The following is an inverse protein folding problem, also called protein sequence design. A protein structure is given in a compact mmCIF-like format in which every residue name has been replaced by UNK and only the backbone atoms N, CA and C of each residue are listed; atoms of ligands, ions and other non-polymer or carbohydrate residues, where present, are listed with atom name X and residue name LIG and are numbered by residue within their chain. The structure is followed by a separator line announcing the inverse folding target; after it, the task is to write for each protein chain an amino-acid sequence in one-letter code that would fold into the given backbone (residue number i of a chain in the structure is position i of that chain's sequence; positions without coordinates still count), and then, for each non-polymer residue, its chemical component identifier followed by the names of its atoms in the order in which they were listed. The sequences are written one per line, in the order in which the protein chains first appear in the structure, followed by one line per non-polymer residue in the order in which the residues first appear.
data_IF_277778803957
#
_entry.id   IF_277778803957
#
_cell.length_a   1.000
_cell.length_b   1.000
_cell.length_c   1.000
_cell.angle_alpha   90.00
_cell.angle_beta   90.00
_cell.angle_gamma   90.00
#
_symmetry.space_group_name_H-M   'P 1'
#
loop_
_entity.id
_entity.type
_entity.pdbx_description
1 polymer ?
#
# COMPACT_ATOMS: atom_id res chain seq x y z
N UNK A 1 -7.36 17.05 10.34
CA UNK A 1 -8.24 16.03 11.03
C UNK A 1 -8.58 16.16 12.72
N UNK A 2 -9.02 16.22 13.46
CA UNK A 2 -9.53 16.20 14.98
C UNK A 2 -8.24 14.83 15.29
N UNK A 3 -8.21 14.64 16.51
CA UNK A 3 -7.51 13.84 17.28
C UNK A 3 -8.51 12.37 17.21
N UNK A 4 -9.68 12.78 17.89
CA UNK A 4 -10.85 12.19 17.86
C UNK A 4 -11.17 11.33 16.72
N UNK A 5 -10.57 11.67 15.54
CA UNK A 5 -11.03 10.92 14.06
C UNK A 5 -10.17 10.24 13.32
N UNK A 6 -8.87 10.61 13.65
CA UNK A 6 -7.83 9.42 13.09
C UNK A 6 -7.82 7.79 13.97
N UNK A 7 -7.23 7.09 12.93
CA UNK A 7 -7.09 6.09 13.18
C UNK A 7 -6.47 5.71 14.17
N UNK A 8 -7.12 4.95 15.05
CA UNK A 8 -6.55 4.79 16.78
C UNK A 8 -6.09 3.24 17.17
N UNK A 9 -5.74 2.39 18.22
CA UNK A 9 -5.62 1.26 18.68
C UNK A 9 -5.62 1.90 20.17
N UNK A 10 -6.07 0.51 21.21
CA UNK A 10 -5.31 0.67 22.61
C UNK A 10 -4.87 -0.45 22.33
N UNK A 11 -3.56 -0.71 23.11
CA UNK A 11 -2.43 -1.05 23.15
C UNK A 11 -2.28 -1.60 24.68
N UNK A 12 -2.10 -2.71 25.75
CA UNK A 12 -1.52 -2.49 26.48
C UNK A 12 -0.31 -3.21 27.02
N UNK A 13 0.45 -1.92 27.75
CA UNK A 13 1.83 -2.23 27.61
C UNK A 13 2.41 -2.48 29.05
N UNK A 14 3.72 -3.19 29.04
CA UNK A 14 4.49 -3.13 30.20
C UNK A 14 6.06 -2.53 29.97
N UNK A 15 6.37 -1.67 31.38
CA UNK A 15 8.07 -1.50 31.10
C UNK A 15 8.74 -2.80 31.30
N UNK A 16 9.96 -2.28 30.47
CA UNK A 16 10.89 -3.87 30.81
C UNK A 16 12.37 -3.28 31.19
N UNK A 17 13.38 -3.65 31.44
CA UNK A 17 14.53 -3.85 31.79
C UNK A 17 15.13 -3.28 30.44
N UNK A 18 16.06 -2.71 29.86
CA UNK A 18 16.54 -1.87 28.48
C UNK A 18 17.73 -2.93 29.03
N UNK A 19 18.37 -3.73 27.64
CA UNK A 19 19.49 -3.74 27.86
C UNK A 19 20.63 -2.80 27.14
N UNK A 20 21.68 -2.92 27.16
CA UNK A 20 22.69 -2.06 26.66
C UNK A 20 22.89 -1.80 25.45
N UNK A 21 22.38 -2.63 24.50
CA UNK A 21 22.18 -2.06 23.22
C UNK A 21 20.68 -1.82 22.37
N UNK A 22 19.78 -1.66 23.65
CA UNK A 22 18.77 -1.13 23.28
C UNK A 22 18.62 0.03 22.77
N UNK A 23 17.40 -0.08 21.24
CA UNK A 23 17.83 1.29 20.97
C UNK A 23 16.48 2.30 21.48
N UNK A 24 17.05 3.21 22.54
CA UNK A 24 16.04 3.86 23.87
C UNK A 24 16.22 5.28 23.19
N UNK A 25 16.66 5.62 21.58
CA UNK A 25 16.61 6.69 21.21
C UNK A 25 16.26 7.28 19.81
N UNK A 26 15.44 7.94 19.62
CA UNK A 26 15.25 8.64 18.21
C UNK A 26 15.34 10.15 17.78
N UNK A 27 16.34 10.22 16.99
CA UNK A 27 17.13 11.35 16.44
C UNK A 27 16.66 11.53 15.00
N UNK A 28 17.09 13.22 15.34
CA UNK A 28 16.54 13.84 13.86
C UNK A 28 17.88 15.01 13.91
N UNK A 29 18.06 15.27 12.60
CA UNK A 29 18.85 16.70 12.37
C UNK A 29 17.97 18.06 12.63
N UNK A 30 19.35 18.57 13.43
CA UNK A 30 18.92 20.27 13.63
C UNK A 30 20.36 20.68 13.10
N UNK A 31 20.17 21.70 11.69
CA UNK A 31 21.34 22.79 11.72
C UNK A 31 22.88 22.12 11.42
N UNK A 32 22.25 20.63 11.39
CA UNK A 32 23.80 19.90 11.04
C UNK A 32 24.39 19.01 12.26
N UNK A 33 23.47 19.24 13.33
CA UNK A 33 23.71 18.52 14.65
C UNK A 33 22.32 17.29 14.67
N UNK A 34 23.51 16.19 15.31
CA UNK A 34 22.06 15.00 15.84
C UNK A 34 21.49 15.52 16.82
N UNK A 35 20.29 15.83 16.81
CA UNK A 35 18.99 15.55 18.47
C UNK A 35 19.12 14.04 18.40
N UNK A 36 19.29 13.84 19.95
CA UNK A 36 19.53 12.54 20.36
C UNK A 36 17.92 12.88 21.59
N UNK A 37 16.45 12.15 21.39
CA UNK A 37 15.33 12.37 21.96
C UNK A 37 15.55 10.83 22.88
N UNK A 38 15.82 10.63 24.09
CA UNK A 38 15.79 9.22 24.44
C UNK A 38 14.22 9.45 24.72
N UNK A 39 13.60 7.50 24.60
CA UNK A 39 12.18 7.37 24.98
C UNK A 39 12.24 6.09 26.20
N UNK A 40 11.35 5.78 26.99
CA UNK A 40 11.15 5.04 27.66
C UNK A 40 10.98 3.64 28.02
N UNK A 41 11.57 2.51 28.10
CA UNK A 41 11.11 1.24 27.91
C UNK A 41 10.03 0.58 27.94
N UNK A 42 9.57 1.02 27.40
CA UNK A 42 7.56 0.05 27.13
C UNK A 42 7.54 -0.75 26.03
N UNK A 43 7.45 -2.12 25.79
CA UNK A 43 6.66 -2.66 25.30
C UNK A 43 5.26 -3.43 25.58
N UNK A 44 4.62 -4.08 24.11
CA UNK A 44 3.48 -4.66 24.25
C UNK A 44 3.59 -5.65 25.31
N UNK A 45 2.91 -5.42 26.42
CA UNK A 45 2.45 -6.72 27.86
C UNK A 45 2.45 -8.07 27.24
N UNK A 46 3.02 -8.94 28.30
CA UNK A 46 3.12 -10.21 28.24
C UNK A 46 2.05 -10.52 27.86
N UNK A 47 1.52 -11.40 27.32
CA UNK A 47 0.30 -12.18 26.63
C UNK A 47 -0.56 -11.25 25.53
N UNK A 48 -0.07 -10.08 25.59
CA UNK A 48 -1.34 -8.93 25.14
C UNK A 48 -0.86 -8.86 23.05
N UNK A 49 -0.55 -9.61 22.40
CA UNK A 49 0.15 -9.60 21.56
C UNK A 49 -0.96 -9.98 20.51
N UNK A 50 -1.83 -10.95 20.74
CA UNK A 50 -3.43 -11.05 20.51
C UNK A 50 -4.11 -10.55 20.32
N UNK A 51 -4.79 -9.48 21.85
CA UNK A 51 -5.43 -8.62 21.77
C UNK A 51 -5.12 -7.20 20.91
N UNK A 52 -3.57 -7.03 20.54
CA UNK A 52 -3.21 -5.87 20.01
C UNK A 52 -3.55 -6.52 18.24
N UNK A 53 -3.29 -7.03 17.84
CA UNK A 53 -3.40 -7.96 16.74
C UNK A 53 -5.24 -7.80 16.25
N UNK A 54 -6.00 -7.93 17.13
CA UNK A 54 -7.86 -7.76 17.15
C UNK A 54 -7.85 -6.55 17.35
N UNK A 55 -6.96 -5.77 17.72
CA UNK A 55 -7.48 -4.20 17.96
C UNK A 55 -6.99 -3.51 16.56
N UNK A 56 -5.66 -4.10 16.02
CA UNK A 56 -5.51 -3.61 14.43
C UNK A 56 -6.48 -3.82 13.30
N UNK A 57 -6.71 -5.43 13.70
CA UNK A 57 -8.05 -5.93 12.65
C UNK A 57 -9.21 -4.75 12.72
N UNK A 58 -9.76 -4.34 14.07
CA UNK A 58 -10.61 -3.59 14.30
C UNK A 58 -10.68 -2.51 13.98
N UNK A 59 -9.19 -2.09 13.71
CA UNK A 59 -9.42 -0.41 13.42
C UNK A 59 -9.61 -0.41 11.91
N UNK A 60 -8.69 -1.13 11.00
CA UNK A 60 -9.01 -1.52 9.51
C UNK A 60 -10.53 -1.58 9.29
N UNK A 61 -11.30 -2.33 10.01
CA UNK A 61 -12.51 -2.42 9.45
C UNK A 61 -13.97 -1.04 10.49
N UNK A 62 -13.05 -1.00 11.18
CA UNK A 62 -13.82 0.54 11.55
C UNK A 62 -13.65 1.66 10.78
N UNK A 63 -12.18 2.09 10.67
CA UNK A 63 -11.43 3.10 9.59
C UNK A 63 -11.56 2.96 8.31
N UNK A 64 -12.10 1.88 7.65
CA UNK A 64 -12.12 1.75 6.23
C UNK A 64 -12.21 2.80 5.13
N UNK A 65 -13.45 2.99 5.19
CA UNK A 65 -13.75 4.26 4.44
C UNK A 65 -13.05 5.48 4.21
N UNK A 66 -12.59 5.73 5.72
CA UNK A 66 -11.49 6.86 6.08
C UNK A 66 -9.87 6.45 5.47
N UNK A 67 -9.84 5.24 5.48
CA UNK A 67 -7.91 5.02 5.04
C UNK A 67 -8.58 4.75 3.56
N UNK A 68 -9.71 4.14 2.88
CA UNK A 68 -9.90 3.95 1.51
C UNK A 68 -9.64 5.66 0.99
N UNK A 69 -10.44 6.55 1.54
CA UNK A 69 -10.29 8.28 1.06
C UNK A 69 -9.05 8.60 1.33
N UNK A 70 -7.93 8.21 2.24
CA UNK A 70 -6.40 8.78 2.11
C UNK A 70 -5.70 7.53 1.13
N UNK A 71 -6.46 6.64 0.44
CA UNK A 71 -5.78 6.19 -0.97
C UNK A 71 -5.97 6.97 -2.20
N UNK A 72 -7.10 7.60 -2.02
CA UNK A 72 -7.37 8.24 -3.58
C UNK A 72 -7.42 9.76 -3.10
N UNK A 73 -6.78 10.65 -2.13
CA UNK A 73 -6.88 11.66 -1.49
C UNK A 73 -5.45 12.37 -2.65
N UNK A 74 -5.63 13.01 -3.88
CA UNK A 74 -4.51 13.07 -4.71
C UNK A 74 -3.42 12.71 -5.46
N UNK A 75 -4.90 11.48 -5.97
CA UNK A 75 -4.58 10.15 -7.00
C UNK A 75 -5.10 10.65 -8.28
N UNK A 76 -4.35 10.73 -9.30
CA UNK A 76 -4.94 10.12 -10.62
C UNK A 76 -6.46 9.59 -10.81
N UNK A 77 -7.30 10.12 -11.69
CA UNK A 77 -8.68 10.17 -12.01
C UNK A 77 -8.95 8.18 -12.14
N UNK A 78 -7.63 7.52 -13.45
CA UNK A 78 -8.23 6.17 -13.23
C UNK A 78 -7.84 5.40 -11.64
N UNK A 79 -6.78 5.97 -10.99
CA UNK A 79 -6.65 5.13 -9.56
C UNK A 79 -8.14 5.65 -8.74
N UNK A 80 -8.26 6.67 -8.66
CA UNK A 80 -9.93 7.06 -8.29
C UNK A 80 -10.69 6.67 -8.41
N UNK A 81 -11.05 6.14 -9.53
CA UNK A 81 -12.55 5.28 -10.02
C UNK A 81 -12.33 4.00 -9.81
N UNK A 82 -10.78 3.52 -9.95
CA UNK A 82 -10.63 2.24 -9.95
C UNK A 82 -10.70 1.96 -8.94
N UNK A 83 -10.06 2.40 -7.37
CA UNK A 83 -10.35 2.11 -6.02
C UNK A 83 -12.19 2.18 -5.43
N UNK A 84 -12.52 3.07 -6.03
CA UNK A 84 -14.06 3.22 -5.83
C UNK A 84 -14.51 1.73 -5.94
N UNK A 85 -14.52 1.40 -7.34
CA UNK A 85 -15.01 0.23 -7.83
C UNK A 85 -14.57 -0.67 -7.42
N UNK A 86 -13.26 -1.59 -7.02
CA UNK A 86 -12.83 -2.38 -6.09
C UNK A 86 -12.90 -2.18 -4.76
N UNK A 87 -13.33 -1.47 -4.13
CA UNK A 87 -14.35 -1.13 -3.12
C UNK A 87 -15.28 -1.86 -3.05
N UNK A 88 -16.62 -1.28 -3.96
CA UNK A 88 -17.74 -2.17 -4.62
C UNK A 88 -17.83 -3.44 -4.43
N UNK A 89 -16.39 -4.18 -4.90
CA UNK A 89 -16.45 -5.72 -4.63
C UNK A 89 -15.68 -6.37 -3.20
N UNK A 90 -15.63 -5.57 -2.22
CA UNK A 90 -14.85 -5.67 -1.16
C UNK A 90 -15.07 -7.03 -0.79
N UNK A 91 -16.21 -6.97 -0.89
CA UNK A 91 -16.89 -8.13 0.30
C UNK A 91 -17.26 -9.44 -0.57
N UNK A 92 -17.89 -9.25 -1.74
CA UNK A 92 -17.88 -10.17 -2.77
C UNK A 92 -16.45 -11.28 -3.09
N UNK A 93 -15.60 -10.43 -3.34
CA UNK A 93 -14.14 -11.11 -3.60
C UNK A 93 -12.76 -11.25 -2.77
N UNK A 94 -12.54 -12.14 -1.88
CA UNK A 94 -11.25 -12.21 -0.70
C UNK A 94 -9.82 -11.47 -1.69
N UNK A 95 -9.64 -12.01 -2.68
CA UNK A 95 -8.59 -11.27 -3.20
C UNK A 95 -8.46 -9.57 -3.22
N UNK A 96 -9.88 -8.93 -3.45
CA UNK A 96 -9.95 -7.81 -3.84
C UNK A 96 -10.23 -7.26 -2.32
N UNK A 97 -10.31 -7.43 -1.04
CA UNK A 97 -10.23 -7.35 -0.09
C UNK A 97 -9.15 -7.16 0.29
N UNK A 98 -8.48 -8.36 0.02
CA UNK A 98 -6.66 -8.51 0.19
C UNK A 98 -6.10 -7.68 -0.45
N UNK A 99 -6.48 -7.22 -1.43
CA UNK A 99 -5.58 -6.39 -2.26
C UNK A 99 -5.52 -5.32 -1.75
N UNK A 100 -6.56 -4.61 -1.47
CA UNK A 100 -7.21 -3.43 -0.44
C UNK A 100 -6.52 -3.37 0.57
N UNK A 101 -6.27 -4.29 1.43
CA UNK A 101 -5.74 -4.56 2.95
C UNK A 101 -4.28 -4.43 2.65
N UNK A 102 -3.87 -5.30 1.65
CA UNK A 102 -2.40 -4.42 1.41
C UNK A 102 -1.99 -3.31 0.79
N UNK A 103 -3.33 -2.37 0.06
CA UNK A 103 -2.65 -1.13 -0.24
C UNK A 103 -3.05 0.30 0.78
N UNK A 104 -3.99 -0.40 2.36
CA UNK A 104 -3.74 0.02 3.21
C UNK A 104 -2.64 -0.28 4.10
N UNK A 105 -2.42 -1.22 4.62
CA UNK A 105 -1.56 -1.58 5.68
C UNK A 105 -0.01 -1.05 5.48
N UNK A 106 0.59 -1.40 4.02
CA UNK A 106 1.77 -1.19 3.16
C UNK A 106 1.73 0.85 3.61
N UNK A 107 0.79 1.52 3.62
CA UNK A 107 0.79 3.17 3.82
C UNK A 107 0.48 3.22 5.54
N UNK A 108 0.00 2.47 5.84
CA UNK A 108 0.19 2.21 8.02
C UNK A 108 1.54 2.41 7.72
N UNK A 109 2.36 1.28 7.60
CA UNK A 109 3.88 1.02 7.61
C UNK A 109 4.46 2.03 7.32
N UNK A 110 4.09 3.04 6.60
CA UNK A 110 4.93 3.83 6.00
C UNK A 110 4.98 5.76 6.85
N UNK A 111 3.55 5.50 7.83
CA UNK A 111 3.67 6.50 8.37
C UNK A 111 3.97 5.78 10.27
N UNK A 112 4.38 7.23 10.71
CA UNK A 112 4.79 7.46 12.49
C UNK A 112 3.72 7.02 12.71
N UNK A 113 3.16 5.98 13.71
CA UNK A 113 2.16 6.19 14.78
C UNK A 113 2.72 6.93 15.82
N UNK A 114 1.98 7.72 16.50
CA UNK A 114 2.09 8.60 17.77
C UNK A 114 1.63 8.12 19.08
N UNK A 115 1.64 8.09 20.11
CA UNK A 115 1.01 8.26 21.48
C UNK A 115 -0.57 9.47 21.38
N UNK A 116 -1.28 8.54 22.07
CA UNK A 116 -2.63 9.73 21.90
C UNK A 116 -3.61 8.75 23.25
N UNK A 117 -4.19 9.80 23.73
CA UNK A 117 -4.87 9.85 25.13
C UNK A 117 -4.11 10.35 26.65
N UNK A 118 -5.06 9.18 27.48
CA UNK A 118 -4.39 10.05 29.04
C UNK A 118 -3.57 9.63 29.07
N UNK A 119 -2.90 8.31 28.92
CA UNK A 119 -1.46 7.68 29.25
C UNK A 119 -0.61 7.81 28.01
N UNK A 120 0.78 8.65 28.78
CA UNK A 120 1.56 8.78 28.08
C UNK A 120 3.33 8.20 27.78
N UNK A 121 2.74 7.14 28.81
CA UNK A 121 3.74 7.02 29.17
C UNK A 121 5.33 7.14 29.18
N UNK A 122 5.14 8.84 30.27
CA UNK A 122 6.39 8.97 30.39
C UNK A 122 6.79 9.61 29.42
N UNK A 123 6.04 9.75 28.44
CA UNK A 123 6.59 10.83 26.62
C UNK A 123 6.10 12.00 26.96
N UNK A 124 6.86 12.72 26.54
CA UNK A 124 6.70 14.52 26.75
C UNK A 124 6.79 14.80 25.26
N UNK A 125 5.42 16.15 24.31
CA UNK A 125 5.59 16.42 23.36
C UNK A 125 7.28 16.65 22.98
N UNK A 126 7.51 16.39 21.64
CA UNK A 126 8.52 17.38 21.02
C UNK A 126 8.34 18.43 20.52
N UNK A 127 9.01 19.50 20.93
CA UNK A 127 9.10 20.86 21.40
C UNK A 127 9.55 21.13 19.81
N UNK A 128 10.50 20.21 19.33
CA UNK A 128 12.06 20.63 18.41
C UNK A 128 10.97 20.96 16.90
N UNK A 129 11.00 22.41 16.51
CA UNK A 129 10.31 22.29 15.06
C UNK A 129 11.11 21.96 14.06
N UNK A 130 12.19 21.12 14.00
CA UNK A 130 12.98 20.70 13.03
C UNK A 130 12.43 19.09 13.04
N UNK A 131 11.90 18.66 14.30
CA UNK A 131 12.39 17.01 14.05
C UNK A 131 10.96 16.64 14.00
N UNK A 132 10.88 15.73 12.94
CA UNK A 132 9.67 14.53 12.24
C UNK A 132 8.31 14.32 13.29
N UNK A 133 8.90 14.74 14.75
CA UNK A 133 7.79 14.01 15.83
C UNK A 133 7.25 15.43 16.31
N UNK A 134 7.46 16.93 15.56
CA UNK A 134 7.11 18.17 16.08
C UNK A 134 5.49 18.21 16.52
N UNK A 135 5.66 18.76 17.93
CA UNK A 135 4.13 18.69 18.58
C UNK A 135 3.22 17.38 18.81
N UNK A 136 4.51 16.34 18.71
CA UNK A 136 3.76 15.09 19.04
C UNK A 136 4.41 14.01 19.95
N UNK A 137 4.04 12.63 20.30
CA UNK A 137 4.20 11.98 21.04
C UNK A 137 5.15 10.79 20.05
N UNK A 138 6.08 10.76 20.16
CA UNK A 138 6.20 9.43 19.73
C UNK A 138 6.25 8.42 20.20
N UNK A 139 6.00 7.10 19.34
CA UNK A 139 5.93 5.56 20.28
C UNK A 139 7.35 5.50 20.71
N UNK A 140 7.90 4.81 22.38
CA UNK A 140 9.08 3.87 22.76
C UNK A 140 9.37 3.16 21.32
N UNK A 141 11.02 3.25 21.25
CA UNK A 141 11.08 2.24 19.51
C UNK A 141 10.56 1.01 19.71
N UNK A 142 10.77 -0.17 20.97
CA UNK A 142 10.71 -1.31 20.68
C UNK A 142 9.15 -1.67 20.82
N UNK A 143 7.98 -0.83 21.43
CA UNK A 143 6.76 -0.85 21.11
C UNK A 143 6.25 -0.49 19.85
N UNK A 144 6.95 0.80 18.84
CA UNK A 144 6.55 0.26 17.48
C UNK A 144 6.95 -0.58 16.71
N UNK A 145 8.12 -0.85 17.07
CA UNK A 145 8.83 -1.99 16.65
C UNK A 145 8.10 -3.83 16.41
N UNK A 146 7.27 -3.64 17.59
CA UNK A 146 6.36 -4.98 18.07
C UNK A 146 5.16 -4.61 17.08
N UNK A 147 4.83 -3.51 17.22
CA UNK A 147 3.66 -3.02 16.63
C UNK A 147 3.75 -3.28 14.48
N UNK A 148 4.71 -3.01 14.44
CA UNK A 148 5.58 -3.11 12.48
C UNK A 148 5.41 -4.48 12.79
N UNK A 149 5.81 -5.36 13.60
CA UNK A 149 6.43 -6.67 13.60
C UNK A 149 4.66 -7.75 12.90
N UNK A 150 3.62 -7.12 14.02
CA UNK A 150 1.90 -7.49 13.54
C UNK A 150 1.90 -7.43 12.62
N UNK A 151 1.75 -5.80 11.89
CA UNK A 151 1.45 -5.71 10.40
C UNK A 151 2.13 -6.28 9.42
N UNK A 152 3.60 -6.55 9.91
CA UNK A 152 4.54 -7.67 8.78
C UNK A 152 3.82 -8.81 8.71
N UNK A 153 3.53 -9.56 9.65
CA UNK A 153 3.32 -11.07 9.67
C UNK A 153 1.75 -10.80 9.10
N UNK A 154 1.01 -9.86 9.70
CA UNK A 154 -0.30 -9.77 8.84
C UNK A 154 -0.17 -9.87 7.17
N UNK A 155 0.05 -9.02 6.90
CA UNK A 155 0.65 -8.42 5.63
C UNK A 155 1.22 -9.75 4.58
N UNK A 156 1.95 -10.72 5.61
CA UNK A 156 2.44 -11.86 4.60
C UNK A 156 1.51 -12.65 4.18
N UNK A 157 0.94 -12.79 5.44
CA UNK A 157 -1.00 -13.91 5.69
C UNK A 157 -1.73 -13.61 4.21
N UNK A 158 -1.88 -12.28 4.60
CA UNK A 158 -2.74 -11.71 3.11
C UNK A 158 -2.14 -11.75 1.59
N UNK A 159 -0.76 -11.76 1.45
CA UNK A 159 -0.04 -11.47 0.57
C UNK A 159 -0.20 -12.81 -0.33
N UNK A 160 0.48 -14.02 0.48
CA UNK A 160 0.05 -15.25 0.51
C UNK A 160 -1.47 -16.23 -0.04
N UNK A 161 -2.48 -15.50 0.64
CA UNK A 161 -3.65 -15.61 0.28
C UNK A 161 -4.45 -14.89 -0.51
N UNK A 162 -4.07 -13.96 -1.05
CA UNK A 162 -4.03 -12.87 -2.63
C UNK A 162 -3.69 -13.84 -3.77
N UNK A 163 -2.50 -14.14 -3.58
CA UNK A 163 -1.53 -14.97 -4.60
C UNK A 163 -1.92 -16.30 -4.94
N UNK A 164 -2.56 -16.83 -3.55
CA UNK A 164 -3.23 -18.71 -4.23
C UNK A 164 -4.78 -18.42 -4.65
N UNK A 165 -5.34 -17.09 -4.37
CA UNK A 165 -6.88 -17.34 -4.48
C UNK A 165 -6.67 -16.44 -6.96
N UNK A 166 -5.59 -15.40 -6.68
CA UNK A 166 -5.37 -15.13 -8.01
C UNK A 166 -4.81 -16.40 -9.20
N UNK A 167 -4.20 -16.97 -8.41
CA UNK A 167 -3.13 -18.44 -9.23
C UNK A 167 -4.49 -19.28 -9.48
N UNK A 168 -5.42 -19.10 -8.62
CA UNK A 168 -6.07 -20.35 -8.53
C UNK A 168 -7.44 -20.02 -10.33
N UNK A 169 -8.02 -18.55 -9.84
CA UNK A 169 -8.68 -17.41 -10.85
C UNK A 169 -8.18 -17.25 -12.30
N UNK A 170 -6.70 -17.22 -12.69
CA UNK A 170 -5.85 -17.73 -13.80
C UNK A 170 -5.50 -18.66 -14.52
N UNK A 171 -5.62 -19.76 -13.75
CA UNK A 171 -5.32 -20.90 -13.97
C UNK A 171 -6.83 -21.83 -14.47
N UNK A 172 -7.55 -21.48 -13.68
CA UNK A 172 -8.87 -21.64 -13.90
C UNK A 172 -9.74 -21.73 -15.69
N UNK A 173 -8.91 -21.52 -16.54
CA UNK A 173 -9.14 -21.24 -17.69
C UNK A 173 -10.73 -21.59 -18.32
N UNK A 174 -11.78 -22.30 -17.53
CA UNK A 174 -12.72 -22.23 -17.86
C UNK A 174 -13.67 -21.18 -16.98
N UNK A 175 -12.94 -20.64 -16.84
CA UNK A 175 -13.63 -19.25 -15.69
C UNK A 175 -12.98 -18.24 -15.69
N UNK A 176 -11.87 -17.81 -16.80
CA UNK A 176 -11.20 -16.95 -17.03
C UNK A 176 -12.02 -15.53 -17.28
N UNK A 177 -12.85 -16.07 -18.14
CA UNK A 177 -13.69 -14.42 -18.56
C UNK A 177 -14.67 -14.05 -17.89
N UNK A 178 -15.19 -14.87 -16.56
CA UNK A 178 -16.27 -14.35 -15.81
C UNK A 178 -15.75 -13.95 -14.25
N UNK A 179 -13.90 -14.35 -14.61
CA UNK A 179 -13.52 -13.91 -13.49
C UNK A 179 -12.23 -12.50 -13.91
N UNK A 180 -12.45 -12.53 -14.70
CA UNK A 180 -11.63 -11.20 -15.64
C UNK A 180 -11.75 -9.99 -15.33
N UNK A 181 -12.72 -9.45 -14.67
CA UNK A 181 -12.90 -8.67 -14.11
C UNK A 181 -12.53 -8.20 -12.75
N UNK A 182 -12.64 -9.08 -12.25
CA UNK A 182 -12.04 -9.38 -10.75
C UNK A 182 -10.78 -9.85 -10.34
N UNK A 183 -9.79 -10.08 -11.78
CA UNK A 183 -8.47 -10.31 -11.90
C UNK A 183 -8.03 -8.87 -12.19
N UNK A 184 -8.71 -8.07 -12.88
CA UNK A 184 -8.36 -6.87 -13.15
C UNK A 184 -8.25 -5.70 -12.23
N UNK A 185 -9.13 -5.68 -11.28
CA UNK A 185 -9.27 -4.98 -10.06
C UNK A 185 -8.11 -5.48 -8.83
N UNK A 186 -7.80 -6.80 -8.99
CA UNK A 186 -6.99 -7.07 -7.78
C UNK A 186 -5.50 -7.07 -8.68
N UNK A 187 -5.38 -7.22 -9.93
CA UNK A 187 -4.16 -6.75 -10.78
C UNK A 187 -3.26 -5.21 -10.65
N UNK A 188 -4.56 -4.27 -10.89
CA UNK A 188 -4.44 -3.14 -10.52
C UNK A 188 -3.94 -2.76 -9.58
N UNK A 189 -4.62 -2.51 -8.25
CA UNK A 189 -4.40 -3.18 -7.13
C UNK A 189 -3.08 -2.82 -6.33
N UNK A 190 -2.37 -4.16 -7.25
CA UNK A 190 -1.14 -4.75 -6.80
C UNK A 190 -0.01 -3.90 -7.38
N UNK A 191 -0.30 -3.81 -8.54
CA UNK A 191 0.87 -2.50 -8.95
C UNK A 191 0.01 -1.33 -8.52
N UNK A 192 -0.73 -0.91 -8.37
CA UNK A 192 -0.44 0.60 -7.53
C UNK A 192 -0.28 0.46 -6.39
N UNK A 193 0.30 -0.57 -5.42
CA UNK A 193 1.02 -0.93 -4.49
C UNK A 193 2.44 -1.02 -4.48
N UNK A 194 3.11 -1.63 -5.09
CA UNK A 194 3.80 -1.54 -5.73
C UNK A 194 4.55 -0.32 -6.00
N UNK A 195 3.79 0.24 -6.56
CA UNK A 195 4.04 1.75 -7.33
C UNK A 195 4.79 3.06 -6.18
N UNK A 196 3.32 2.47 -5.08
CA UNK A 196 3.58 3.34 -3.90
C UNK A 196 4.67 2.66 -3.05
N UNK A 197 5.23 1.47 -3.31
CA UNK A 197 6.45 1.73 -2.27
C UNK A 197 7.78 1.81 -2.50
N UNK A 198 7.97 1.93 -4.26
CA UNK A 198 8.74 2.28 -5.07
C UNK A 198 9.25 3.80 -4.97
N UNK A 199 8.24 4.63 -5.13
CA UNK A 199 7.98 6.09 -4.77
C UNK A 199 8.09 6.25 -3.54
N UNK A 200 8.15 5.74 -2.80
CA UNK A 200 8.35 5.99 -1.27
C UNK A 200 9.68 5.66 -1.17
N UNK A 201 9.82 4.67 -1.15
CA UNK A 201 11.54 4.13 -1.03
C UNK A 201 12.60 5.52 -2.09
N UNK A 202 12.36 5.51 -2.83
CA UNK A 202 13.31 6.82 -3.80
C UNK A 202 13.12 7.83 -2.93
N UNK A 203 12.14 8.79 -2.35
CA UNK A 203 11.96 9.55 -1.77
C UNK A 203 12.78 9.84 -0.25
N UNK A 204 12.74 8.26 -0.10
CA UNK A 204 13.54 8.01 1.15
C UNK A 204 15.02 8.04 1.13
N UNK A 205 15.58 7.22 -0.30
CA UNK A 205 16.69 7.17 -0.75
C UNK A 205 17.50 8.49 -1.14
N UNK A 206 16.23 9.61 -1.68
CA UNK A 206 16.88 11.01 -1.73
C UNK A 206 17.54 11.51 -0.50
N UNK A 207 16.15 11.49 0.22
CA UNK A 207 16.57 12.09 1.93
C UNK A 207 18.01 11.75 2.66
N UNK A 208 18.34 10.65 2.40
CA UNK A 208 19.14 9.74 2.91
C UNK A 208 20.51 10.39 2.24
N UNK A 209 20.86 10.24 0.79
CA UNK A 209 21.89 10.48 0.19
C UNK A 209 21.90 12.01 0.37
N UNK A 210 21.42 12.78 0.07
CA UNK A 210 21.47 14.50 0.55
C UNK A 210 21.62 14.58 2.09
N UNK A 211 21.33 13.83 3.30
CA UNK A 211 21.78 14.19 4.84
C UNK A 211 23.20 13.10 4.63
N UNK A 212 23.65 12.05 3.73
CA UNK A 212 24.98 11.55 3.67
C UNK A 212 25.43 11.45 2.39
N UNK A 213 26.28 12.41 1.84
CA UNK A 213 26.15 12.39 0.78
C UNK A 213 27.90 12.43 0.32
N UNK A 214 28.41 10.95 1.33
CA UNK A 214 29.28 10.36 1.20
C UNK A 214 29.25 8.71 1.79
N UNK A 215 28.44 8.67 1.92
CA UNK A 215 27.78 7.01 2.51
C UNK A 215 27.72 6.41 0.90
N UNK A 216 27.75 5.22 1.17
CA UNK A 216 27.55 3.88 0.57
C UNK A 216 26.22 3.69 0.85
N UNK A 217 24.95 3.57 0.00
CA UNK A 217 23.37 2.72 0.42
C UNK A 217 23.62 1.61 0.60
N UNK A 218 22.76 1.07 1.38
CA UNK A 218 22.90 -0.19 1.69
C UNK A 218 22.35 -0.64 0.71
N UNK A 219 22.88 -1.86 0.18
CA UNK A 219 22.82 -2.73 -1.04
C UNK A 219 21.26 -3.80 -0.90
N UNK A 220 20.84 -4.26 0.30
CA UNK A 220 19.57 -4.75 0.42
C UNK A 220 18.52 -4.36 -0.07
N UNK A 221 18.51 -2.63 0.20
CA UNK A 221 17.12 -1.77 -0.21
C UNK A 221 17.56 -1.53 -2.09
N UNK A 222 18.79 -1.92 -2.36
CA UNK A 222 18.71 -2.00 -4.22
C UNK A 222 17.97 -3.10 -4.52
N UNK A 223 18.27 -4.21 -3.57
CA UNK A 223 17.89 -5.71 -4.40
C UNK A 223 16.36 -5.83 -4.02
N UNK A 224 15.71 -4.75 -2.86
CA UNK A 224 14.54 -4.93 -2.80
C UNK A 224 13.58 -4.46 -3.72
N UNK A 225 13.63 -3.07 -3.70
CA UNK A 225 13.59 -2.46 -4.95
C UNK A 225 13.46 -2.82 -6.64
N UNK A 226 14.45 -3.72 -6.75
CA UNK A 226 14.55 -4.31 -7.78
C UNK A 226 13.95 -5.59 -7.91
N UNK A 227 13.73 -5.91 -6.93
CA UNK A 227 12.54 -7.40 -6.41
C UNK A 227 11.59 -6.83 -6.49
N UNK A 228 10.72 -5.58 -6.48
CA UNK A 228 9.22 -5.17 -6.94
C UNK A 228 9.39 -4.48 -8.32
N UNK A 229 10.36 -3.97 -9.00
CA UNK A 229 10.60 -3.82 -10.36
C UNK A 229 10.10 -5.39 -10.94
N UNK A 230 10.90 -6.51 -11.00
CA UNK A 230 10.71 -8.10 -11.54
C UNK A 230 9.02 -8.24 -10.87
N UNK A 231 9.11 -8.07 -9.97
CA UNK A 231 7.79 -8.58 -9.67
C UNK A 231 6.33 -7.99 -10.35
N UNK A 232 6.65 -6.62 -10.76
CA UNK A 232 5.56 -6.00 -11.44
C UNK A 232 5.32 -6.00 -12.99
N UNK A 233 7.02 -6.20 -13.52
CA UNK A 233 7.35 -6.67 -14.46
C UNK A 233 6.45 -8.17 -14.62
N UNK A 234 6.55 -9.07 -13.90
CA UNK A 234 5.81 -10.63 -14.21
C UNK A 234 4.25 -10.26 -14.00
N UNK A 235 3.79 -9.81 -12.85
CA UNK A 235 2.46 -9.21 -12.70
C UNK A 235 2.14 -8.86 -14.22
N UNK A 236 2.49 -7.76 -14.93
CA UNK A 236 2.15 -7.42 -15.97
C UNK A 236 2.45 -8.59 -17.10
N UNK A 237 3.10 -9.29 -17.07
CA UNK A 237 3.55 -10.42 -18.79
C UNK A 237 2.55 -11.18 -18.07
N UNK A 238 1.93 -11.91 -17.24
CA UNK A 238 0.76 -12.69 -16.52
C UNK A 238 -0.54 -12.40 -17.10
N UNK A 239 -0.78 -10.57 -16.74
CA UNK A 239 -2.20 -10.17 -17.44
C UNK A 239 -2.22 -10.23 -18.51
N UNK A 240 -1.41 -9.72 -19.27
CA UNK A 240 -0.87 -9.50 -20.97
C UNK A 240 -1.71 -10.81 -21.44
N UNK A 241 -0.26 -11.80 -21.46
CA UNK A 241 0.00 -12.38 -21.73
C UNK A 241 -1.56 -13.99 -21.66
N UNK A 242 -1.81 -14.18 -20.45
CA UNK A 242 -2.75 -15.31 -19.64
C UNK A 242 -3.46 -14.95 -19.59
N UNK A 243 -4.32 -13.65 -19.03
CA UNK A 243 -5.31 -13.11 -18.76
C UNK A 243 -6.02 -12.71 -19.72
N UNK A 244 -5.32 -12.46 -20.57
CA UNK A 244 -5.94 -11.53 -21.46
C UNK A 244 -6.06 -9.68 -21.25
N UNK A 245 -5.01 -9.32 -20.34
CA UNK A 245 -6.04 -8.34 -19.78
C UNK A 245 -6.12 -7.19 -20.85
N UNK A 246 -5.87 -6.69 -21.82
CA UNK A 246 -6.84 -6.02 -22.53
C UNK A 246 -7.85 -6.20 -23.31
N UNK A 247 -8.84 -7.62 -22.62
CA UNK A 247 -10.31 -7.80 -23.14
C UNK A 247 -11.13 -6.68 -22.95
N UNK A 248 -10.87 -6.50 -21.56
CA UNK A 248 -12.07 -5.50 -21.29
C UNK A 248 -11.94 -4.00 -22.31
N UNK A 249 -10.54 -3.81 -22.47
CA UNK A 249 -10.40 -2.44 -23.08
C UNK A 249 -10.99 -2.36 -24.79
N UNK A 250 -10.92 -3.95 -25.20
CA UNK A 250 -11.08 -3.84 -26.46
C UNK A 250 -12.77 -4.13 -26.96
N UNK A 251 -13.44 -4.90 -25.55
CA UNK A 251 -15.17 -5.10 -25.54
C UNK A 251 -15.89 -4.00 -25.97
N UNK A 252 -17.15 -3.75 -26.87
CA UNK A 252 -18.08 -3.70 -27.06
C UNK A 252 -18.89 -4.15 -26.05
N UNK A 253 -18.91 -2.91 -24.76
CA UNK A 253 -19.71 -3.13 -23.45
C UNK A 253 -21.13 -2.42 -23.79
N UNK A 254 -21.59 -2.18 -24.85
CA UNK A 254 -23.21 -2.29 -24.89
C UNK A 254 -23.74 -3.66 -24.93
N UNK A 255 -22.90 -4.55 -25.98
CA UNK A 255 -23.17 -5.76 -26.68
C UNK A 255 -23.95 -6.86 -25.12
N UNK A 256 -24.48 -7.20 -24.40
CA UNK A 256 -25.16 -8.12 -23.69
C UNK A 256 -24.78 -9.38 -23.55
N UNK A 257 -24.25 -10.15 -24.57
CA UNK A 257 -23.27 -11.73 -24.50
C UNK A 257 -22.00 -11.08 -23.82
N UNK A 258 -21.59 -10.00 -24.24
CA UNK A 258 -20.10 -9.78 -23.46
C UNK A 258 -20.47 -9.18 -22.12
N UNK A 259 -21.27 -8.69 -21.84
CA UNK A 259 -21.77 -7.93 -20.19
C UNK A 259 -21.76 -9.73 -19.61
N UNK A 260 -22.41 -10.33 -20.06
CA UNK A 260 -22.95 -12.14 -19.70
C UNK A 260 -21.65 -12.78 -19.01
N UNK A 261 -20.61 -13.08 -20.69
CA UNK A 261 -19.63 -13.77 -20.64
C UNK A 261 -18.62 -13.18 -19.82
N UNK A 262 -18.25 -11.65 -19.06
CA UNK A 262 -17.37 -11.21 -18.45
C UNK A 262 -18.07 -11.50 -16.95
N UNK A 263 -19.73 -11.54 -16.36
CA UNK A 263 -20.41 -11.63 -15.55
C UNK A 263 -20.19 -10.26 -15.15
N UNK A 264 -20.36 -8.89 -15.46
CA UNK A 264 -20.42 -7.85 -14.87
C UNK A 264 -21.59 -7.19 -14.64
N UNK A 265 -22.08 -7.03 -13.64
CA UNK A 265 -23.10 -5.74 -13.79
C UNK A 265 -23.07 -4.40 -14.01
N UNK A 266 -24.14 -3.41 -14.35
CA UNK A 266 -24.35 -2.08 -14.47
C UNK A 266 -23.51 -1.10 -14.20
N UNK A 267 -23.19 -1.03 -12.99
CA UNK A 267 -22.40 -0.08 -12.54
C UNK A 267 -20.58 -0.66 -13.02
N UNK A 268 -20.30 -1.71 -13.52
CA UNK A 268 -19.12 -2.29 -13.73
C UNK A 268 -19.13 -1.76 -15.12
N UNK A 269 -20.12 -1.95 -15.93
CA UNK A 269 -20.29 -1.25 -17.65
C UNK A 269 -19.81 -0.24 -17.23
N UNK A 270 -20.58 0.66 -16.75
CA UNK A 270 -20.57 2.12 -16.76
C UNK A 270 -18.72 2.29 -16.05
N UNK A 271 -18.21 1.93 -15.16
CA UNK A 271 -17.41 1.91 -15.17
C UNK A 271 -16.17 1.51 -16.19
N UNK A 272 -16.31 0.82 -16.48
CA UNK A 272 -15.51 -0.14 -17.77
C UNK A 272 -15.57 1.34 -19.12
N UNK A 273 -16.72 1.55 -19.21
CA UNK A 273 -17.05 2.46 -20.91
C UNK A 273 -16.04 3.86 -19.85
N UNK A 274 -16.17 4.06 -18.57
CA UNK A 274 -15.46 5.19 -18.37
C UNK A 274 -14.28 5.01 -18.55
N UNK A 275 -13.32 4.15 -17.86
CA UNK A 275 -12.17 3.89 -18.23
C UNK A 275 -11.89 3.64 -19.77
N UNK A 276 -12.67 2.83 -20.29
CA UNK A 276 -12.17 3.33 -21.91
C UNK A 276 -11.97 4.60 -22.62
N UNK A 277 -12.88 5.02 -22.70
CA UNK A 277 -12.58 6.83 -22.82
C UNK A 277 -11.95 7.50 -22.12
N UNK A 278 -11.46 7.37 -21.17
CA UNK A 278 -10.23 8.40 -20.19
C UNK A 278 -9.01 7.31 -20.86
N UNK A 279 -8.49 6.18 -21.11
CA UNK A 279 -7.37 5.42 -21.44
C UNK A 279 -7.03 5.97 -23.35
N UNK A 280 -8.37 5.97 -23.44
CA UNK A 280 -8.38 6.78 -24.98
C UNK A 280 -7.99 8.04 -25.00
N UNK A 281 -8.48 8.86 -24.26
CA UNK A 281 -8.06 9.89 -24.42
C UNK A 281 -6.89 10.13 -23.98
N UNK A 282 -6.14 9.33 -23.54
CA UNK A 282 -4.76 9.57 -22.32
C UNK A 282 -3.83 8.32 -23.06
N UNK A 283 -4.23 7.94 -24.37
CA UNK A 283 -3.14 7.04 -25.19
C UNK A 283 -1.88 7.81 -25.30
N UNK A 284 -1.71 8.86 -25.66
CA UNK A 284 -0.23 9.20 -25.90
C UNK A 284 0.20 8.91 -24.75
N UNK A 285 -0.15 9.79 -23.77
CA UNK A 285 0.69 10.41 -22.47
C UNK A 285 0.69 8.78 -21.26
N UNK A 286 -0.46 7.69 -21.54
CA UNK A 286 0.16 6.97 -20.91
C UNK A 286 1.29 5.76 -21.64
N UNK A 287 1.24 5.89 -22.96
CA UNK A 287 2.50 5.21 -23.23
C UNK A 287 4.16 5.66 -23.25
N UNK A 288 3.54 7.29 -23.11
CA UNK A 288 5.10 7.67 -22.47
C UNK A 288 5.38 7.37 -21.21
N UNK A 289 4.68 7.91 -20.64
CA UNK A 289 4.41 7.11 -18.88
C UNK A 289 5.24 5.46 -18.70
N UNK A 290 4.38 4.56 -19.89
CA UNK A 290 4.99 3.54 -20.11
C UNK A 290 6.50 3.05 -19.93
N UNK A 291 6.84 3.66 -20.28
CA UNK A 291 8.48 4.25 -21.25
C UNK A 291 9.31 4.47 -19.64
N UNK A 292 8.90 5.44 -19.09
CA UNK A 292 9.54 5.61 -18.45
C UNK A 292 10.16 5.10 -16.82
N UNK A 293 11.15 5.64 -16.19
CA UNK A 293 11.72 4.36 -14.96
C UNK A 293 10.79 4.35 -13.59
N UNK A 294 11.03 3.35 -13.03
CA UNK A 294 9.85 3.09 -11.78
C UNK A 294 10.35 4.72 -11.15
N UNK A 295 8.73 4.95 -10.26
CA UNK A 295 9.26 5.90 -9.28
C UNK A 295 8.61 6.67 -9.80
N UNK A 296 8.22 7.47 -11.24
CA UNK A 296 7.15 8.27 -11.60
C UNK A 296 5.94 7.38 -11.52
N UNK A 297 4.69 8.37 -11.29
CA UNK A 297 3.65 8.21 -11.34
C UNK A 297 2.92 7.80 -12.50
N UNK A 298 2.16 6.26 -12.42
CA UNK A 298 1.15 5.86 -13.30
C UNK A 298 2.28 4.54 -14.37
N UNK A 299 3.64 4.32 -14.38
CA UNK A 299 4.56 3.69 -14.86
C UNK A 299 3.86 2.29 -15.36
N UNK A 300 3.48 1.50 -13.93
CA UNK A 300 3.08 0.44 -14.02
C UNK A 300 1.84 0.13 -14.56
N UNK A 301 0.60 0.76 -13.85
CA UNK A 301 -0.36 1.14 -14.20
C UNK A 301 -0.71 1.56 -15.98
N UNK A 302 -0.10 2.28 -15.99
CA UNK A 302 -0.04 2.86 -17.72
C UNK A 302 0.52 1.93 -18.39
N UNK A 303 1.06 0.85 -18.01
CA UNK A 303 1.71 -0.76 -18.91
C UNK A 303 0.67 -1.63 -19.27
N UNK A 304 -0.46 -1.36 -18.36
CA UNK A 304 -1.77 -2.03 -18.18
C UNK A 304 -2.16 -2.26 -19.12
N UNK A 305 -2.58 -0.77 -20.04
CA UNK A 305 -3.18 -0.14 -20.75
C UNK A 305 -2.47 -0.46 -22.27
N UNK A 306 -1.50 0.13 -22.63
CA UNK A 306 -0.46 0.53 -23.66
C UNK A 306 0.40 -1.10 -23.52
N UNK A 307 0.07 -1.51 -24.70
CA UNK A 307 0.96 -3.23 -25.17
C UNK A 307 2.03 -2.04 -26.18
N UNK A 308 3.25 -2.56 -25.96
CA UNK A 308 4.11 -2.71 -26.92
C UNK A 308 3.75 -3.52 -28.24
N UNK A 309 3.54 -2.90 -29.20
CA UNK A 309 3.55 -4.28 -30.27
C UNK A 309 5.35 -4.21 -30.52
N UNK A 310 5.80 -5.36 -30.50
CA UNK A 310 6.96 -5.51 -30.63
C UNK A 310 6.73 -5.42 -32.07
N UNK A 311 7.65 -4.33 -33.07
CA UNK A 311 8.66 -4.09 -34.08
C UNK A 311 9.51 -5.41 -34.39
#
# INVERSE_FOLDING_TARGET
MPPSKRPSIRVVCQEYVPLVDDPLTKNWNRDGQIIKFRLPPFAIAQGQRASTERAMTQMLERYHILLLSELQCGQDDIIRQTLTEANRHMHESSMISGALSICIITRLLCKSFNLSGTESLEVSDVDDPTSPYYGRKPIPPLLDAQIDEIWMEKLAKIRKKVLGDLKKHVLERTKTRSNWYLIFLTVFLLLLNLEFLYQNQNRQLERYCEAHPRQSYHFSVLQMMDGWSHAAQNILAHFHNICRGQFGLLQDWTDKQVQLDAAVDDQAVIFLQCLQNTVEAREPELRELSRKLPGTPLVWISSMFVVESEE
#
